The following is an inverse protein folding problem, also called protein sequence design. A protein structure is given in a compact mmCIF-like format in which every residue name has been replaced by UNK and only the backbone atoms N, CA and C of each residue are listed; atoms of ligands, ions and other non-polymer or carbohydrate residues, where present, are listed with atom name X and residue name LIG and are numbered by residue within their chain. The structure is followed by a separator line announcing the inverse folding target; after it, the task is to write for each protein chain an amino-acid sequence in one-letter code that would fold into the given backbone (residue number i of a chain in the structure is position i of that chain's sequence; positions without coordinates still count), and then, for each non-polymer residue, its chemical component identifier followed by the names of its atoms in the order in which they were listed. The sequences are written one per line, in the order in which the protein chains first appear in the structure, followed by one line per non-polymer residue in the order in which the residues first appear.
data_IF_693906865463
#
_entry.id   IF_693906865463
#
_cell.length_a   1.000
_cell.length_b   1.000
_cell.length_c   1.000
_cell.angle_alpha   90.00
_cell.angle_beta   90.00
_cell.angle_gamma   90.00
#
_symmetry.space_group_name_H-M   'P 1'
#
loop_
_entity.id
_entity.type
_entity.pdbx_description
1 polymer ?
#
# COMPACT_ATOMS: atom_id res chain seq x y z
N UNK A 1 1.94 -5.85 -23.07
CA UNK A 1 1.72 -4.55 -23.42
C UNK A 1 2.55 -3.41 -23.82
N UNK A 2 2.51 -2.31 -24.50
CA UNK A 2 3.56 -1.61 -24.67
C UNK A 2 3.91 -0.82 -23.12
N UNK A 3 5.17 -0.41 -22.38
CA UNK A 3 5.22 0.02 -21.39
C UNK A 3 5.14 1.05 -21.09
N UNK A 4 5.01 2.37 -22.00
CA UNK A 4 4.52 3.70 -22.32
C UNK A 4 3.14 3.48 -21.95
N UNK A 5 2.53 2.64 -23.00
CA UNK A 5 0.88 2.60 -22.67
C UNK A 5 -0.24 2.33 -21.38
N UNK A 6 0.72 1.28 -20.94
CA UNK A 6 0.80 0.81 -18.93
C UNK A 6 1.07 2.15 -18.00
N UNK A 7 2.13 2.77 -18.45
CA UNK A 7 2.49 4.18 -17.65
C UNK A 7 0.61 5.04 -17.70
N UNK A 8 0.13 5.46 -19.20
CA UNK A 8 -0.65 6.25 -19.31
C UNK A 8 -1.79 5.48 -18.76
N UNK A 9 -2.00 4.07 -18.75
CA UNK A 9 -2.99 4.09 -18.18
C UNK A 9 -3.49 3.96 -16.80
N UNK A 10 -2.20 3.11 -16.20
CA UNK A 10 -2.21 3.43 -14.19
C UNK A 10 -2.13 4.92 -14.00
N UNK A 11 -1.19 5.94 -14.25
CA UNK A 11 -1.04 7.32 -13.77
C UNK A 11 -2.28 8.06 -14.50
N UNK A 12 -3.19 7.58 -15.32
CA UNK A 12 -4.11 8.68 -15.32
C UNK A 12 -5.13 9.01 -13.89
N UNK A 13 -6.03 9.96 -13.99
CA UNK A 13 -6.81 10.23 -12.68
C UNK A 13 -7.13 8.51 -11.85
N UNK A 14 -8.36 8.07 -12.43
CA UNK A 14 -8.73 7.22 -11.93
C UNK A 14 -7.69 6.06 -11.81
N UNK A 15 -6.43 5.79 -12.40
CA UNK A 15 -5.75 4.35 -12.20
C UNK A 15 -4.98 5.00 -10.65
N UNK A 16 -4.12 6.06 -10.47
CA UNK A 16 -4.12 6.96 -9.27
C UNK A 16 -4.76 6.77 -8.04
N UNK A 17 -5.91 6.72 -8.13
CA UNK A 17 -6.93 6.92 -7.47
C UNK A 17 -7.41 5.14 -6.89
N UNK A 18 -7.47 4.28 -7.74
CA UNK A 18 -7.76 3.25 -7.82
C UNK A 18 -6.55 2.74 -6.73
N UNK A 19 -5.11 2.85 -7.52
CA UNK A 19 -3.43 2.39 -7.20
C UNK A 19 -3.72 2.98 -5.35
N UNK A 20 -3.59 4.55 -5.19
CA UNK A 20 -3.55 5.01 -3.79
C UNK A 20 -4.39 4.63 -2.35
N UNK A 21 -5.64 4.19 -3.21
CA UNK A 21 -6.85 3.79 -2.52
C UNK A 21 -6.50 2.20 -1.79
N UNK A 22 -6.37 1.61 -2.83
CA UNK A 22 -5.79 -0.08 -2.30
C UNK A 22 -4.89 -0.02 -1.76
N UNK A 23 -3.88 0.84 -2.04
CA UNK A 23 -2.59 0.20 -1.10
C UNK A 23 -2.96 1.22 0.20
N UNK A 24 -3.41 2.66 0.85
CA UNK A 24 -3.87 3.34 1.46
C UNK A 24 -4.53 1.80 2.73
N UNK A 25 -5.47 0.96 2.30
CA UNK A 25 -6.26 0.46 2.74
C UNK A 25 -5.64 -0.85 3.21
N UNK A 26 -4.77 -1.47 2.25
CA UNK A 26 -3.90 -2.46 2.60
C UNK A 26 -2.69 -1.96 3.71
N UNK A 27 -2.46 -0.83 3.72
CA UNK A 27 -1.25 -0.29 4.61
C UNK A 27 -1.97 -0.02 6.22
N UNK A 28 -2.97 0.25 5.88
CA UNK A 28 -3.77 0.26 7.39
C UNK A 28 -4.18 -0.31 8.19
N UNK A 29 -4.71 -1.65 7.48
CA UNK A 29 -5.35 -3.01 7.86
C UNK A 29 -3.60 -3.62 8.33
N UNK A 30 -2.91 -3.56 7.83
CA UNK A 30 -1.42 -4.17 8.08
C UNK A 30 -0.98 -3.75 9.22
N UNK A 31 -1.37 -1.82 9.41
CA UNK A 31 -0.69 -1.31 10.68
C UNK A 31 -1.68 -1.87 12.08
N UNK A 32 -3.00 -2.05 11.49
CA UNK A 32 -3.91 -2.14 12.58
C UNK A 32 -3.67 -3.61 13.10
N UNK A 33 -3.34 -4.72 12.54
CA UNK A 33 -3.00 -5.94 12.77
C UNK A 33 -1.58 -6.15 13.70
N UNK A 34 -0.54 -5.37 13.23
CA UNK A 34 0.48 -5.20 13.67
C UNK A 34 0.37 -4.94 15.18
N UNK A 35 -0.02 -3.21 15.46
CA UNK A 35 -0.27 -3.10 16.51
C UNK A 35 -1.46 -4.22 17.84
N UNK A 36 -2.29 -4.57 16.73
CA UNK A 36 -3.33 -5.41 17.85
C UNK A 36 -2.25 -6.88 18.24
N UNK A 37 -1.47 -7.27 17.28
CA UNK A 37 -0.78 -8.47 17.87
C UNK A 37 0.27 -8.31 19.07
N UNK A 38 0.50 -6.55 19.00
CA UNK A 38 1.79 -6.62 20.36
C UNK A 38 1.61 -5.85 20.63
N UNK A 39 0.07 -4.70 21.35
CA UNK A 39 -0.13 -3.88 22.24
C UNK A 39 -1.18 -5.10 23.15
N UNK A 40 -1.07 -4.91 24.23
CA UNK A 40 -2.11 -6.04 24.79
C UNK A 40 -3.46 -5.29 25.85
N UNK A 41 -3.88 -3.69 25.44
CA UNK A 41 -4.79 -2.72 25.84
C UNK A 41 -5.31 -2.41 24.50
N UNK A 42 -6.65 -2.44 24.77
CA UNK A 42 -7.56 -1.24 23.12
C UNK A 42 -7.24 -0.18 23.53
N UNK A 43 -6.82 0.30 24.49
CA UNK A 43 -6.96 1.81 25.00
C UNK A 43 -5.63 2.52 24.63
N UNK A 44 -4.10 1.22 24.68
CA UNK A 44 -3.57 1.66 24.37
C UNK A 44 -3.17 1.34 22.72
N UNK A 45 -3.81 0.36 22.18
CA UNK A 45 -3.79 0.62 20.33
C UNK A 45 -4.17 2.16 19.80
N UNK A 46 -5.40 2.57 20.78
CA UNK A 46 -5.80 3.68 19.92
C UNK A 46 -4.33 4.79 19.71
N UNK A 47 -3.64 5.09 21.20
CA UNK A 47 -3.18 5.54 21.47
C UNK A 47 -1.45 5.39 20.84
N UNK A 48 -1.57 4.30 20.46
CA UNK A 48 -0.13 4.16 19.99
C UNK A 48 -0.24 4.14 17.99
N UNK A 49 -1.44 3.82 18.02
CA UNK A 49 -1.80 4.14 15.76
C UNK A 49 -1.52 5.99 15.70
N UNK A 50 -1.85 6.75 17.01
CA UNK A 50 -1.60 7.95 16.98
C UNK A 50 -0.61 8.49 17.18
N UNK A 51 0.29 7.81 18.21
CA UNK A 51 1.81 7.89 18.31
C UNK A 51 2.40 7.77 17.04
N UNK A 52 2.37 6.56 16.69
CA UNK A 52 3.28 6.15 15.33
C UNK A 52 2.92 7.19 14.07
N UNK A 53 1.55 7.99 14.26
CA UNK A 53 0.92 8.90 12.88
C UNK A 53 1.80 8.58 11.94
N UNK A 54 2.07 7.35 11.63
CA UNK A 54 1.55 6.05 10.09
C UNK A 54 0.81 6.86 8.92
N UNK A 55 1.00 7.54 8.34
CA UNK A 55 0.43 8.05 6.77
C UNK A 55 0.72 7.14 5.59
N UNK A 56 0.33 7.20 4.72
CA UNK A 56 0.74 6.43 3.47
C UNK A 56 1.67 7.64 2.80
N UNK A 57 2.74 7.07 2.70
CA UNK A 57 3.54 8.42 1.67
C UNK A 57 3.16 7.75 0.41
N UNK A 58 2.68 8.72 -0.41
CA UNK A 58 1.66 8.44 -1.93
C UNK A 58 3.51 8.45 -2.47
N UNK A 59 4.32 9.08 -2.76
CA UNK A 59 5.42 8.78 -3.36
C UNK A 59 6.09 7.35 -3.60
N UNK A 60 5.96 6.38 -2.46
CA UNK A 60 5.93 5.02 -1.94
C UNK A 60 5.34 4.35 -3.11
N UNK A 61 3.96 5.11 -2.90
CA UNK A 61 3.08 4.01 -3.70
C UNK A 61 3.34 4.32 -5.29
N UNK A 62 3.19 5.45 -5.69
CA UNK A 62 4.23 6.17 -7.19
C UNK A 62 5.31 5.25 -7.68
N UNK A 63 6.25 5.26 -6.54
CA UNK A 63 7.55 4.07 -7.48
C UNK A 63 7.00 3.10 -7.12
N UNK A 64 6.59 2.33 -6.54
CA UNK A 64 5.69 0.85 -6.52
C UNK A 64 5.39 0.88 -7.95
N UNK A 65 4.36 1.44 -8.09
CA UNK A 65 3.54 1.61 -9.29
C UNK A 65 4.38 1.34 -10.79
N UNK A 66 5.28 2.39 -10.77
CA UNK A 66 6.45 2.71 -11.53
C UNK A 66 7.50 1.16 -11.77
N UNK A 67 7.68 0.66 -10.45
CA UNK A 67 9.02 -0.69 -10.39
C UNK A 67 8.03 -1.71 -11.04
N UNK A 68 6.75 -1.69 -10.70
CA UNK A 68 6.11 -3.10 -11.06
C UNK A 68 5.90 -2.73 -12.62
N UNK A 69 5.66 -2.00 -13.23
CA UNK A 69 5.44 -1.64 -15.04
C UNK A 69 6.79 -1.61 -15.43
N UNK A 70 7.55 -1.12 -14.40
CA UNK A 70 8.93 -1.35 -15.81
C UNK A 70 9.10 -3.02 -16.11
N UNK A 71 9.21 -4.01 -14.55
CA UNK A 71 9.69 -4.71 -14.20
C UNK A 71 9.03 -6.21 -15.03
N UNK A 72 7.70 -5.68 -15.02
CA UNK A 72 6.54 -6.77 -15.49
C UNK A 72 5.34 -6.56 -16.63
N UNK A 73 5.97 -5.34 -17.41
CA UNK A 73 4.70 -4.90 -18.39
C UNK A 73 4.79 -6.07 -19.55
N UNK A 74 5.35 -6.62 -19.64
CA UNK A 74 5.80 -7.55 -20.70
C UNK A 74 5.31 -9.49 -20.29
N UNK A 75 4.99 -8.96 -18.99
CA UNK A 75 4.06 -10.52 -18.57
C UNK A 75 2.80 -10.65 -18.96
N UNK A 76 2.57 -11.63 -18.94
CA UNK A 76 0.68 -11.64 -19.90
C UNK A 76 -0.09 -11.85 -18.47
N UNK A 77 0.26 -12.31 -17.23
CA UNK A 77 -0.32 -11.64 -15.76
C UNK A 77 -0.36 -10.52 -15.46
N UNK A 78 0.43 -9.69 -15.73
CA UNK A 78 0.41 -8.02 -15.58
C UNK A 78 -0.17 -7.60 -14.54
N UNK A 79 -1.52 -7.92 -14.67
CA UNK A 79 -2.83 -6.77 -14.32
C UNK A 79 -2.85 -7.84 -12.59
N UNK A 80 -2.36 -9.18 -12.66
CA UNK A 80 -2.91 -10.17 -11.72
C UNK A 80 -1.34 -9.61 -10.25
N UNK A 81 -0.42 -9.82 -10.92
CA UNK A 81 1.35 -9.57 -10.28
C UNK A 81 1.20 -8.14 -9.87
N UNK A 82 0.30 -7.03 -10.68
CA UNK A 82 0.69 -5.81 -9.97
C UNK A 82 -0.24 -5.66 -8.96
N UNK A 83 -1.58 -6.16 -9.12
CA UNK A 83 -2.43 -6.25 -7.60
C UNK A 83 -2.11 -6.96 -6.95
N UNK A 84 -1.29 -8.59 -6.48
CA UNK A 84 -0.79 -8.71 -5.88
C UNK A 84 0.45 -8.12 -5.01
N UNK A 85 1.04 -7.78 -5.95
CA UNK A 85 2.61 -6.79 -5.41
C UNK A 85 2.02 -5.09 -5.15
N UNK A 86 0.78 -5.10 -5.30
CA UNK A 86 0.67 -3.41 -4.69
C UNK A 86 -0.04 -3.95 -3.16
N UNK A 87 -0.79 -4.84 -2.91
CA UNK A 87 -0.98 -5.87 -1.76
C UNK A 87 0.05 -5.91 -0.96
N UNK A 88 0.98 -6.66 -1.89
CA UNK A 88 2.27 -6.94 -0.29
C UNK A 88 3.18 -6.15 -0.22
N UNK A 89 2.98 -4.95 -1.68
CA UNK A 89 4.27 -3.76 -1.04
C UNK A 89 3.60 -2.51 0.48
N UNK A 90 2.41 -2.87 0.14
CA UNK A 90 1.71 -2.08 1.41
C UNK A 90 1.81 -2.55 2.79
N UNK A 91 1.59 -3.63 2.66
CA UNK A 91 1.92 -4.42 3.79
C UNK A 91 3.39 -4.63 4.51
N UNK A 92 4.20 -4.68 3.25
CA UNK A 92 5.84 -4.49 3.82
C UNK A 92 6.18 -3.01 4.17
N UNK A 93 5.87 -2.13 3.66
CA UNK A 93 5.64 -0.72 4.01
C UNK A 93 5.36 -0.09 5.44
N UNK A 94 3.83 -0.91 5.71
CA UNK A 94 3.48 -1.11 7.08
C UNK A 94 3.94 -1.11 8.36
N UNK A 95 4.74 -2.51 7.66
CA UNK A 95 5.56 -3.72 8.80
C UNK A 95 6.71 -2.83 9.18
N UNK A 96 7.55 -2.03 7.94
CA UNK A 96 8.71 -1.97 8.06
C UNK A 96 8.44 -0.30 9.03
N UNK A 97 7.60 0.34 8.60
CA UNK A 97 7.24 1.60 9.41
C UNK A 97 7.11 1.82 10.82
N UNK A 98 6.00 0.45 10.49
CA UNK A 98 5.92 -0.66 12.49
C UNK A 98 7.08 -0.61 13.25
N UNK A 99 7.75 -1.08 12.65
CA UNK A 99 9.33 -1.79 13.32
C UNK A 99 10.06 -0.73 13.81
N UNK A 100 10.32 0.45 12.63
CA UNK A 100 11.70 1.48 12.59
C UNK A 100 10.76 2.58 13.49
N UNK A 101 9.86 2.79 13.80
CA UNK A 101 9.14 3.93 14.68
C UNK A 101 8.55 3.57 15.84
N UNK A 102 8.36 1.67 16.18
CA UNK A 102 7.41 1.65 17.60
C UNK A 102 9.03 1.09 18.09
N UNK A 103 9.27 2.67 19.21
CA UNK A 103 10.67 2.41 20.09
C UNK A 103 10.55 1.82 21.63
N UNK A 104 9.44 1.22 21.32
CA UNK A 104 9.15 0.02 22.48
C UNK A 104 8.97 -1.49 22.14
N UNK A 105 8.93 -1.70 21.00
CA UNK A 105 9.16 -2.80 20.64
C UNK A 105 10.32 -3.40 20.63
N UNK A 106 10.40 -4.42 21.45
CA UNK A 106 11.60 -5.55 21.91
C UNK A 106 11.90 -6.73 20.39
N UNK A 107 13.24 -6.65 20.15
CA UNK A 107 13.28 -7.90 19.27
C UNK A 107 12.71 -7.41 17.69
N UNK A 108 12.71 -6.57 17.64
CA UNK A 108 12.52 -5.97 16.03
C UNK A 108 12.52 -6.48 14.86
N UNK A 109 14.41 -7.07 14.83
CA UNK A 109 14.45 -7.90 13.61
C UNK A 109 13.55 -9.30 13.74
N UNK A 110 13.21 -9.95 14.69
CA UNK A 110 12.18 -11.26 14.80
C UNK A 110 11.17 -10.87 14.88
N UNK A 111 10.44 -9.98 15.05
CA UNK A 111 9.17 -9.35 14.49
C UNK A 111 8.88 -9.29 13.12
N UNK A 112 9.77 -8.18 12.41
CA UNK A 112 10.17 -8.30 11.20
C UNK A 112 9.95 -9.40 10.20
N UNK A 113 10.92 -10.47 10.71
CA UNK A 113 10.90 -11.76 9.83
C UNK A 113 9.76 -12.03 9.73
N UNK A 114 9.12 -12.43 11.16
CA UNK A 114 8.05 -13.42 11.40
C UNK A 114 6.80 -12.88 10.44
N UNK A 115 6.38 -11.30 10.22
CA UNK A 115 5.54 -11.21 9.34
C UNK A 115 5.97 -10.93 8.05
N UNK A 116 6.77 -11.03 7.94
CA UNK A 116 7.89 -10.58 6.64
C UNK A 116 7.24 -11.88 5.64
N UNK A 117 8.16 -12.93 5.86
CA UNK A 117 7.64 -14.58 5.96
C UNK A 117 6.33 -15.02 6.01
N UNK A 118 5.44 -14.48 6.80
CA UNK A 118 3.85 -14.50 6.93
C UNK A 118 3.35 -13.63 5.26
N UNK A 119 3.84 -12.39 4.99
CA UNK A 119 3.24 -11.77 3.95
C UNK A 119 3.48 -12.27 2.39
N UNK A 120 5.01 -12.62 2.97
CA UNK A 120 5.34 -13.31 1.65
C UNK A 120 4.85 -14.49 1.09
N UNK A 121 4.06 -15.51 2.02
CA UNK A 121 3.49 -17.25 2.19
C UNK A 121 2.02 -16.47 1.90
N UNK A 122 1.53 -15.04 1.66
CA UNK A 122 0.38 -15.12 1.39
C UNK A 122 -0.71 -15.38 2.68
N UNK A 123 0.02 -15.61 4.04
CA UNK A 123 -0.70 -16.00 5.37
C UNK A 123 -1.23 -14.88 6.06
N UNK A 124 -0.87 -13.64 5.29
CA UNK A 124 -1.33 -12.82 6.38
C UNK A 124 -3.04 -11.59 6.17
N UNK A 125 -2.85 -11.79 4.80
CA UNK A 125 -4.51 -11.26 4.13
C UNK A 125 -5.72 -12.12 4.30
N UNK A 126 -6.37 -12.14 5.31
CA UNK A 126 -7.37 -13.33 5.77
C UNK A 126 -8.65 -12.48 5.08
N UNK A 127 -10.12 -13.74 5.14
CA UNK A 127 -10.83 -13.21 4.85
C UNK A 127 -11.52 -12.14 5.60
N UNK A 128 -11.37 -11.51 6.71
CA UNK A 128 -11.81 -10.59 7.48
C UNK A 128 -11.54 -9.18 6.95
N UNK A 129 -9.79 -9.16 6.57
CA UNK A 129 -9.53 -8.22 5.77
C UNK A 129 -9.75 -8.12 4.02
N UNK A 130 -10.09 -9.21 3.89
CA UNK A 130 -11.20 -9.08 2.60
C UNK A 130 -12.35 -8.27 2.67
N UNK A 131 -13.07 -8.61 3.36
CA UNK A 131 -13.92 -8.03 3.80
C UNK A 131 -14.65 -6.66 4.11
N UNK A 132 -13.22 -6.06 4.88
CA UNK A 132 -13.18 -5.09 5.11
C UNK A 132 -12.43 -3.82 4.28
N UNK A 133 -11.99 -4.60 2.81
CA UNK A 133 -11.61 -3.91 2.07
C UNK A 133 -12.36 -3.70 1.00
N UNK A 134 -13.22 -4.45 0.80
CA UNK A 134 -14.69 -4.14 -0.09
C UNK A 134 -15.55 -3.73 0.43
N UNK A 135 -15.66 -3.22 1.68
CA UNK A 135 -16.07 -1.95 2.56
C UNK A 135 -15.71 -1.09 2.14
N UNK A 136 -14.77 -0.77 2.81
CA UNK A 136 -14.31 0.63 2.45
C UNK A 136 -13.38 1.28 1.08
N UNK A 137 -13.30 0.40 -0.20
CA UNK A 137 -12.65 0.63 -1.25
C UNK A 137 -13.04 1.74 -1.96
N UNK A 138 -14.86 1.86 -2.06
CA UNK A 138 -15.14 2.87 -2.90
C UNK A 138 -15.37 4.15 -1.98
N UNK A 139 -15.74 4.53 -0.60
CA UNK A 139 -15.01 5.43 0.10
C UNK A 139 -14.28 5.96 0.20
N UNK A 140 -12.73 5.21 0.41
CA UNK A 140 -11.22 5.82 0.12
C UNK A 140 -11.13 5.89 -1.89
N UNK A 141 -11.87 5.93 -2.34
CA UNK A 141 -11.82 6.13 -3.89
C UNK A 141 -12.81 7.52 -3.97
N UNK A 142 -13.64 7.63 -3.07
CA UNK A 142 -14.47 8.87 -3.61
C UNK A 142 -13.43 9.90 -2.94
N UNK A 143 -12.63 9.58 -1.33
CA UNK A 143 -12.04 10.86 -1.36
C UNK A 143 -10.48 11.08 -1.63
N UNK A 144 -9.90 10.03 -2.39
CA UNK A 144 -8.74 10.01 -3.09
C UNK A 144 -9.22 10.99 -4.68
N UNK A 145 -10.47 11.04 -4.98
CA UNK A 145 -10.88 11.29 -6.46
C UNK A 145 -10.82 12.62 -6.13
N UNK A 146 -11.29 13.01 -4.98
CA UNK A 146 -11.69 14.55 -4.61
C UNK A 146 -10.35 15.37 -3.89
N UNK A 147 -9.13 14.95 -4.13
CA UNK A 147 -8.12 15.00 -3.60
C UNK A 147 -6.87 15.05 -4.83
N UNK A 148 -7.25 14.83 -5.54
CA UNK A 148 -6.30 14.27 -6.85
C UNK A 148 -7.39 14.97 -7.94
N UNK A 149 -6.77 16.40 -8.60
CA UNK A 149 -7.33 16.81 -9.61
C UNK A 149 -6.60 16.52 -11.12
N UNK A 150 -7.31 16.90 -11.87
CA UNK A 150 -6.76 17.08 -13.11
C UNK A 150 -5.47 17.81 -13.58
N UNK A 151 -5.44 18.11 -12.64
CA UNK A 151 -3.67 19.20 -13.32
C UNK A 151 -3.00 18.06 -12.60
N UNK A 152 -3.12 17.61 -11.37
CA UNK A 152 -2.14 16.47 -10.30
C UNK A 152 -1.46 15.66 -10.84
N UNK A 153 -2.95 15.18 -11.55
CA UNK A 153 -2.68 13.75 -12.28
C UNK A 153 -2.35 13.89 -13.48
N UNK A 154 -2.28 15.03 -14.32
CA UNK A 154 -1.08 15.41 -15.61
C UNK A 154 0.40 15.16 -15.30
N UNK A 155 0.51 16.32 -14.01
CA UNK A 155 1.58 16.36 -13.58
C UNK A 155 2.76 15.00 -13.26
N UNK A 156 2.00 13.97 -12.51
CA UNK A 156 2.82 13.25 -12.04
C UNK A 156 2.32 11.84 -13.25
N UNK A 157 1.56 11.70 -14.46
CA UNK A 157 2.02 11.55 -15.48
C UNK A 157 2.99 11.67 -16.16
N UNK A 158 3.33 13.15 -16.32
CA UNK A 158 4.48 13.24 -16.88
C UNK A 158 5.63 13.33 -16.10
N UNK A 159 5.91 13.16 -15.41
CA UNK A 159 6.92 12.87 -14.52
C UNK A 159 7.23 11.29 -14.76
N UNK A 160 5.83 10.24 -14.50
CA UNK A 160 5.74 8.65 -15.05
C UNK A 160 6.87 8.73 -15.72
N UNK A 161 6.36 9.46 -17.04
CA UNK A 161 6.70 8.96 -18.62
C UNK A 161 8.85 9.60 -18.60
N UNK A 162 8.75 10.54 -17.79
CA UNK A 162 10.23 10.92 -17.89
C UNK A 162 10.62 9.89 -17.30
N UNK A 163 10.56 8.92 -16.48
CA UNK A 163 11.20 7.65 -15.78
C UNK A 163 11.36 6.48 -16.57
N UNK A 164 10.48 6.76 -17.85
CA UNK A 164 10.33 5.27 -18.12
C UNK A 164 11.19 4.94 -19.21
#
# INVERSE_FOLDING_TARGET
MEKEQLIRQKFQKDGLVDAISKYQIYYQMALGTLVRETCFDEDEMASKLEELSLDINVENVLNVMIKLITNFHDDEDFEQIYEDNLKVNAFLHALKDFVDNNKDLTNKDKVYDSYHEKIMNDGFFDVKMQLQFADELEDRKAYWKDLITNSVSKEVLASALSLA
#
